data_IF_250413324214
#
_entry.id   IF_250413324214
#
_cell.length_a   1.000
_cell.length_b   1.000
_cell.length_c   1.000
_cell.angle_alpha   90.00
_cell.angle_beta   90.00
_cell.angle_gamma   90.00
#
_symmetry.space_group_name_H-M   'P 1'
#
loop_
_entity.id
_entity.type
_entity.pdbx_description
1 polymer ?
#
# COMPACT_ATOMS: atom_id res chain seq x y z
N UNK A 1 8.29 -5.68 -4.21
CA UNK A 1 8.64 -6.94 -5.85
C UNK A 1 8.18 -6.12 -6.82
N UNK A 2 6.71 -6.49 -6.86
CA UNK A 2 6.09 -5.90 -8.55
C UNK A 2 7.37 -4.54 -8.71
N UNK A 3 6.78 -3.63 -8.03
CA UNK A 3 8.18 -1.93 -8.53
C UNK A 3 9.59 -2.46 -8.81
N UNK A 4 10.32 -3.37 -8.05
CA UNK A 4 11.55 -4.01 -8.27
C UNK A 4 11.43 -5.01 -9.68
N UNK A 5 10.33 -5.29 -10.01
CA UNK A 5 10.44 -5.99 -11.36
C UNK A 5 10.40 -4.98 -12.69
N UNK A 6 9.62 -4.15 -12.44
CA UNK A 6 9.13 -3.36 -13.58
C UNK A 6 10.56 -1.86 -13.45
N UNK A 7 11.46 -1.74 -12.56
CA UNK A 7 12.64 -1.35 -12.54
C UNK A 7 13.37 -2.02 -13.11
N UNK A 8 13.41 -3.45 -13.06
CA UNK A 8 15.04 -4.60 -13.65
C UNK A 8 14.03 -4.75 -15.64
N UNK A 9 12.79 -4.00 -15.48
CA UNK A 9 12.43 -3.77 -17.16
C UNK A 9 12.27 -3.07 -17.92
N UNK A 10 12.77 -1.85 -16.88
CA UNK A 10 13.26 -0.41 -17.44
C UNK A 10 11.80 0.79 -17.50
N UNK A 11 10.62 0.56 -16.67
CA UNK A 11 9.22 0.89 -16.69
C UNK A 11 9.38 1.70 -15.32
N UNK A 12 9.87 1.97 -14.69
CA UNK A 12 9.90 2.63 -13.48
C UNK A 12 11.39 2.55 -13.07
N UNK A 13 11.83 4.05 -12.57
CA UNK A 13 13.22 4.92 -12.49
C UNK A 13 13.25 4.32 -10.92
N UNK A 14 14.70 4.01 -10.99
CA UNK A 14 15.44 3.45 -9.35
C UNK A 14 14.99 4.01 -8.32
N UNK A 15 14.39 5.29 -8.14
CA UNK A 15 14.07 6.02 -6.54
C UNK A 15 12.66 5.67 -6.07
N UNK A 16 12.21 4.80 -6.55
CA UNK A 16 11.05 4.52 -6.01
C UNK A 16 10.96 4.15 -4.79
N UNK A 17 9.87 4.26 -3.98
CA UNK A 17 9.72 4.53 -2.24
C UNK A 17 8.26 4.16 -1.61
N UNK A 18 8.07 3.62 -0.83
CA UNK A 18 6.57 3.20 -0.33
C UNK A 18 6.27 3.97 1.30
N UNK A 19 5.42 4.54 0.90
CA UNK A 19 5.44 5.01 2.25
C UNK A 19 4.09 4.17 2.85
N UNK A 20 4.25 3.14 4.20
CA UNK A 20 2.98 2.51 4.33
C UNK A 20 2.78 2.99 5.71
N UNK A 21 1.48 3.52 5.81
CA UNK A 21 1.26 4.36 7.34
C UNK A 21 0.02 3.47 7.70
N UNK A 22 -0.40 3.36 9.15
CA UNK A 22 -1.24 2.29 10.26
C UNK A 22 -1.62 3.58 11.25
N UNK A 23 -2.72 2.75 11.76
CA UNK A 23 -3.07 3.86 13.31
C UNK A 23 -2.49 3.47 14.47
N UNK A 24 -2.11 1.82 14.36
CA UNK A 24 -1.73 1.04 15.34
C UNK A 24 -0.08 0.61 15.10
N UNK A 25 0.72 1.26 16.23
CA UNK A 25 2.04 0.97 16.00
C UNK A 25 2.40 -0.38 16.34
N UNK A 26 1.83 -1.07 16.87
CA UNK A 26 1.79 -2.61 17.32
C UNK A 26 1.96 -3.24 15.83
N UNK A 27 0.88 -2.83 14.67
CA UNK A 27 0.72 -3.14 13.08
C UNK A 27 2.16 -2.72 13.00
N UNK A 28 2.64 -1.57 12.82
CA UNK A 28 3.81 -1.00 11.99
C UNK A 28 5.01 -1.70 12.63
N UNK A 29 4.93 -2.31 13.90
CA UNK A 29 6.17 -2.99 14.25
C UNK A 29 6.78 -4.09 14.10
N UNK A 30 5.44 -4.84 13.47
CA UNK A 30 5.56 -6.49 13.26
C UNK A 30 5.49 -6.25 11.25
N UNK A 31 5.17 -5.08 10.95
CA UNK A 31 5.72 -4.97 9.60
C UNK A 31 7.12 -4.45 9.16
N UNK A 32 7.42 -3.72 10.01
CA UNK A 32 9.15 -3.75 9.77
C UNK A 32 9.79 -4.75 10.06
N UNK A 33 9.28 -5.66 10.26
CA UNK A 33 10.17 -7.23 10.79
C UNK A 33 10.21 -7.95 9.73
N UNK A 34 8.77 -8.00 8.91
CA UNK A 34 8.73 -8.01 7.42
C UNK A 34 8.81 -9.66 7.64
N UNK A 35 8.87 -10.51 8.45
CA UNK A 35 8.75 -11.78 8.78
C UNK A 35 6.66 -12.07 8.28
N UNK A 36 6.83 -13.14 8.00
CA UNK A 36 5.10 -13.60 7.39
C UNK A 36 5.36 -15.18 7.15
N UNK A 37 4.02 -15.84 7.91
CA UNK A 37 4.04 -17.18 7.12
C UNK A 37 3.74 -17.21 5.94
N UNK A 38 4.44 -18.60 5.60
CA UNK A 38 4.53 -18.80 4.15
C UNK A 38 3.33 -19.15 3.37
N UNK A 39 2.21 -19.67 4.15
CA UNK A 39 0.39 -19.62 4.00
C UNK A 39 0.25 -18.54 3.29
N UNK A 40 0.62 -17.21 3.71
CA UNK A 40 0.08 -15.96 3.30
C UNK A 40 0.32 -15.57 2.26
N UNK A 41 1.66 -16.03 1.83
CA UNK A 41 2.38 -16.00 0.10
C UNK A 41 1.56 -16.64 -0.72
N UNK A 42 0.87 -17.59 -1.32
CA UNK A 42 0.77 -18.28 -1.73
C UNK A 42 0.03 -17.78 -2.97
N UNK A 43 -0.20 -16.52 -3.02
CA UNK A 43 -0.46 -14.94 -4.58
C UNK A 43 0.85 -15.14 -4.64
N UNK A 44 2.35 -15.28 -4.14
CA UNK A 44 3.47 -15.06 -4.54
C UNK A 44 3.85 -15.90 -5.71
N UNK A 45 4.37 -15.40 -7.03
CA UNK A 45 4.87 -16.42 -7.82
C UNK A 45 6.01 -17.00 -7.04
N UNK A 46 6.42 -18.01 -7.48
CA UNK A 46 7.44 -18.66 -6.79
C UNK A 46 8.72 -18.43 -7.46
N UNK A 47 9.15 -17.80 -8.15
CA UNK A 47 10.00 -16.59 -9.22
C UNK A 47 10.34 -15.39 -8.21
N UNK A 48 8.98 -15.07 -7.63
CA UNK A 48 9.23 -13.41 -6.78
C UNK A 48 9.75 -14.22 -5.73
N UNK A 49 9.24 -14.85 -5.22
CA UNK A 49 9.43 -15.51 -3.61
C UNK A 49 11.29 -16.31 -3.39
N UNK A 50 11.79 -16.69 -4.64
CA UNK A 50 13.25 -16.75 -4.65
C UNK A 50 13.93 -15.29 -5.08
N UNK A 51 13.23 -14.86 -5.62
CA UNK A 51 13.84 -13.90 -5.67
C UNK A 51 14.34 -12.45 -4.44
N UNK A 52 13.22 -12.30 -4.15
CA UNK A 52 12.84 -11.39 -3.04
C UNK A 52 12.89 -11.89 -1.59
N UNK A 53 12.61 -13.37 -1.19
CA UNK A 53 12.44 -13.80 0.43
C UNK A 53 13.77 -14.67 0.59
N UNK A 54 13.62 -14.67 1.73
CA UNK A 54 14.63 -15.78 2.68
C UNK A 54 13.42 -16.95 3.57
N UNK A 55 13.69 -17.66 3.60
CA UNK A 55 12.74 -19.01 3.80
C UNK A 55 13.05 -18.96 5.32
N UNK A 56 12.79 -19.28 6.69
CA UNK A 56 12.92 -19.75 7.82
C UNK A 56 13.31 -21.26 7.55
N UNK A 57 14.23 -21.65 8.43
CA UNK A 57 14.92 -22.89 8.82
C UNK A 57 14.82 -22.76 10.56
N UNK A 58 15.06 -24.30 10.56
CA UNK A 58 15.09 -24.77 12.27
C UNK A 58 13.71 -24.07 12.79
N UNK A 59 13.97 -23.16 13.89
CA UNK A 59 12.74 -22.19 14.54
C UNK A 59 12.08 -21.69 14.19
N UNK A 60 12.41 -21.18 12.51
CA UNK A 60 11.74 -20.36 11.71
C UNK A 60 11.15 -20.81 10.42
N UNK A 61 10.78 -22.04 10.71
CA UNK A 61 10.46 -22.84 9.86
C UNK A 61 8.96 -22.47 9.57
N UNK A 62 8.56 -22.45 7.96
CA UNK A 62 7.20 -21.82 7.58
C UNK A 62 7.01 -20.43 7.62
N UNK A 63 8.15 -19.65 7.89
CA UNK A 63 7.98 -17.97 7.79
C UNK A 63 9.38 -17.77 6.47
N UNK A 64 8.65 -16.41 6.25
CA UNK A 64 8.88 -16.09 4.94
C UNK A 64 9.87 -14.61 5.27
N UNK A 65 10.67 -14.24 5.36
CA UNK A 65 11.49 -12.66 5.62
C UNK A 65 11.89 -12.25 4.30
N UNK A 66 11.31 -11.08 4.09
CA UNK A 66 10.97 -10.19 2.81
C UNK A 66 12.96 -9.68 2.78
N UNK A 67 13.74 -9.55 1.68
CA UNK A 67 15.07 -9.20 1.49
C UNK A 67 15.48 -7.87 1.79
N UNK A 68 16.19 -7.34 2.49
CA UNK A 68 16.73 -5.98 2.41
C UNK A 68 16.66 -4.95 1.29
N UNK A 69 17.16 -5.92 0.46
CA UNK A 69 16.25 -4.82 -1.07
C UNK A 69 15.24 -3.72 -1.02
N UNK A 70 13.95 -5.06 -0.53
CA UNK A 70 12.74 -4.51 -0.82
C UNK A 70 12.75 -3.88 0.57
N UNK A 71 13.18 -4.23 1.99
CA UNK A 71 12.66 -3.68 3.23
C UNK A 71 12.76 -2.26 3.33
N UNK A 72 14.28 -1.97 2.78
CA UNK A 72 14.81 -0.65 2.74
C UNK A 72 14.08 0.41 1.95
N UNK A 73 13.21 0.21 1.29
CA UNK A 73 12.51 0.85 0.40
C UNK A 73 10.92 1.20 0.73
N UNK A 74 10.91 0.64 1.86
CA UNK A 74 9.54 0.51 2.92
C UNK A 74 9.64 1.56 3.87
N UNK A 75 9.29 3.07 3.94
CA UNK A 75 8.96 3.80 5.31
C UNK A 75 7.79 3.47 6.20
N UNK A 76 7.64 3.61 6.97
CA UNK A 76 6.40 2.98 7.97
C UNK A 76 6.13 4.36 8.91
N UNK A 77 5.22 4.88 8.86
CA UNK A 77 4.60 5.84 9.85
C UNK A 77 3.03 5.80 10.20
N UNK A 78 2.97 5.83 11.71
CA UNK A 78 1.58 6.24 12.11
C UNK A 78 1.00 7.71 11.51
N UNK A 79 -0.27 6.91 11.07
CA UNK A 79 -1.42 8.14 10.68
C UNK A 79 -2.77 7.66 11.00
N UNK A 80 -3.34 8.82 11.70
CA UNK A 80 -4.80 8.55 11.66
C UNK A 80 -5.76 9.04 10.61
N UNK A 81 -6.34 8.69 9.37
CA UNK A 81 -6.84 8.97 8.53
C UNK A 81 -8.08 10.00 9.13
N UNK A 82 -8.54 9.43 10.37
CA UNK A 82 -9.72 10.38 10.72
C UNK A 82 -9.02 12.03 11.13
N UNK A 83 -7.84 12.24 11.17
CA UNK A 83 -7.64 13.95 12.08
C UNK A 83 -7.12 14.26 10.59
N UNK A 84 -7.09 16.04 10.44
CA UNK A 84 -6.11 16.25 9.58
C UNK A 84 -4.67 16.06 9.59
N UNK A 85 -3.91 16.03 8.67
CA UNK A 85 -2.02 16.07 8.47
C UNK A 85 -2.09 16.43 7.57
N UNK A 86 -0.21 16.44 7.44
CA UNK A 86 0.11 17.41 6.52
C UNK A 86 1.62 16.48 6.20
N UNK A 87 2.40 16.97 5.15
CA UNK A 87 3.94 16.78 4.68
C UNK A 87 3.65 15.33 4.41
N UNK A 88 2.54 15.03 4.15
CA UNK A 88 1.94 13.20 3.29
C UNK A 88 2.00 13.23 1.82
N UNK A 89 2.67 12.79 1.30
CA UNK A 89 2.77 13.12 -0.14
C UNK A 89 3.42 14.08 -1.28
N UNK A 90 3.02 14.32 -2.15
CA UNK A 90 2.49 14.20 -3.20
C UNK A 90 3.02 12.57 -3.46
N UNK A 91 2.07 11.97 -4.16
CA UNK A 91 1.94 10.20 -4.36
C UNK A 91 1.44 10.27 -5.78
N UNK A 92 2.53 9.33 -6.41
CA UNK A 92 2.15 8.59 -8.00
C UNK A 92 0.81 7.72 -7.47
N UNK A 93 0.58 6.62 -6.94
CA UNK A 93 -0.15 5.57 -6.50
C UNK A 93 -0.62 5.49 -4.94
N UNK A 94 -1.57 5.51 -4.71
CA UNK A 94 -1.89 4.88 -3.27
C UNK A 94 -3.24 4.31 -3.35
N UNK A 95 -2.64 3.15 -2.10
CA UNK A 95 -3.69 2.71 -2.21
C UNK A 95 -4.50 2.36 -0.83
N UNK A 96 -6.04 2.43 -0.79
CA UNK A 96 -6.82 2.61 0.55
C UNK A 96 -7.84 1.24 0.90
N UNK A 97 -7.12 -0.03 1.47
CA UNK A 97 -7.96 -0.78 1.40
C UNK A 97 -8.44 -1.70 2.64
N UNK A 98 -9.25 -1.71 2.92
CA UNK A 98 -10.23 -2.43 4.07
C UNK A 98 -9.96 -1.44 5.22
N UNK A 99 -9.96 -0.44 4.99
CA UNK A 99 -10.47 0.78 5.87
C UNK A 99 -11.74 1.36 6.11
N UNK A 100 -12.36 1.72 5.49
CA UNK A 100 -13.52 2.71 5.16
C UNK A 100 -14.54 2.08 5.95
N UNK A 101 -14.36 0.22 5.56
CA UNK A 101 -15.66 -0.44 6.21
C UNK A 101 -16.02 0.04 7.80
N UNK A 102 -15.11 0.53 8.41
CA UNK A 102 -14.98 1.11 10.05
C UNK A 102 -15.87 2.10 9.85
N UNK A 103 -16.26 3.46 8.68
CA UNK A 103 -16.46 4.56 9.10
C UNK A 103 -17.97 4.80 8.72
N UNK A 104 -18.82 5.83 9.53
CA UNK A 104 -19.78 5.99 8.87
C UNK A 104 -19.52 7.06 7.53
N UNK A 105 -20.50 7.00 7.00
CA UNK A 105 -20.40 7.71 5.44
C UNK A 105 -19.90 9.27 5.37
N UNK A 106 -20.64 10.14 6.76
CA UNK A 106 -19.66 11.00 6.36
C UNK A 106 -18.11 11.54 6.65
N UNK A 107 -18.02 10.36 7.62
CA UNK A 107 -16.33 9.95 7.85
C UNK A 107 -15.74 9.56 6.29
N UNK A 108 -15.96 8.52 5.92
CA UNK A 108 -15.56 8.28 4.74
C UNK A 108 -15.04 8.91 3.53
N UNK A 109 -16.38 9.86 3.31
CA UNK A 109 -15.93 10.88 2.59
C UNK A 109 -14.90 12.29 2.66
N UNK A 110 -14.99 12.30 4.22
CA UNK A 110 -13.82 13.38 4.63
C UNK A 110 -12.60 12.69 4.30
N UNK A 111 -12.52 11.05 4.84
CA UNK A 111 -11.49 10.50 4.97
C UNK A 111 -10.77 10.27 3.11
N UNK A 112 -11.83 9.87 2.45
CA UNK A 112 -11.60 10.24 0.94
C UNK A 112 -10.52 11.12 0.19
N UNK A 113 -11.18 12.38 0.54
CA UNK A 113 -11.12 13.81 0.18
C UNK A 113 -9.20 14.07 1.22
N UNK A 114 -9.20 13.70 2.26
CA UNK A 114 -7.77 14.02 2.61
C UNK A 114 -6.87 12.84 1.64
N UNK A 115 -6.87 11.65 1.45
CA UNK A 115 -6.34 11.09 1.17
C UNK A 115 -5.82 11.52 -0.86
N UNK A 116 -7.01 11.76 -0.99
CA UNK A 116 -7.02 11.85 -2.26
C UNK A 116 -6.08 13.48 -2.81
N UNK A 117 -6.58 13.97 -1.69
CA UNK A 117 -5.40 15.71 -2.25
C UNK A 117 -4.33 15.01 -2.10
N UNK A 118 -3.49 13.87 -1.17
CA UNK A 118 -2.31 13.46 -1.49
C UNK A 118 -1.52 12.75 -2.94
N UNK A 119 -2.75 12.76 -3.33
CA UNK A 119 -1.90 12.00 -4.59
C UNK A 119 -2.05 13.10 -5.78
N UNK A 120 -1.06 12.81 -6.56
CA UNK A 120 -0.80 13.69 -7.82
C UNK A 120 -1.72 13.74 -9.06
N UNK A 121 -1.98 14.66 -9.72
CA UNK A 121 -2.91 15.13 -10.64
C UNK A 121 -2.05 13.65 -11.89
N UNK A 122 -2.96 12.86 -12.42
CA UNK A 122 -2.84 11.74 -12.75
C UNK A 122 -2.88 10.65 -12.22
N UNK A 123 -2.18 10.50 -10.87
CA UNK A 123 -2.23 9.55 -10.12
C UNK A 123 -3.13 8.61 -9.61
N UNK A 124 -2.56 7.04 -9.67
CA UNK A 124 -3.72 6.23 -9.18
C UNK A 124 -4.01 5.59 -8.17
N UNK A 125 -5.29 5.16 -7.95
CA UNK A 125 -6.08 5.26 -6.83
C UNK A 125 -6.51 3.93 -6.60
N UNK A 126 -6.29 2.82 -5.74
CA UNK A 126 -6.46 1.74 -5.13
C UNK A 126 -7.99 1.59 -4.03
N UNK A 127 -8.92 1.00 -4.31
CA UNK A 127 -9.85 0.99 -3.23
C UNK A 127 -10.35 -0.60 -2.69
N UNK A 128 -10.43 -1.10 -2.24
CA UNK A 128 -10.66 -2.35 -1.59
C UNK A 128 -12.26 -2.93 -2.28
N UNK A 129 -11.76 -4.00 -3.19
CA UNK A 129 -13.48 -4.31 -3.63
C UNK A 129 -14.42 -4.36 -2.45
N UNK A 130 -14.01 -4.45 -1.04
CA UNK A 130 -15.48 -4.78 -0.20
C UNK A 130 -16.06 -3.20 0.59
N UNK A 131 -15.35 -2.33 -0.62
CA UNK A 131 -15.31 -0.76 0.23
C UNK A 131 -16.71 0.16 -0.69
N UNK A 132 -16.43 -0.97 -1.84
CA UNK A 132 -18.06 -0.44 -2.88
C UNK A 132 -17.53 0.71 -3.59
N UNK A 133 -18.39 1.78 -3.70
CA UNK A 133 -17.93 3.08 -4.36
C UNK A 133 -18.36 4.29 -3.27
N UNK A 134 -17.33 4.94 -2.72
CA UNK A 134 -17.43 5.55 -1.66
C UNK A 134 -17.87 7.30 -2.72
N UNK A 135 -18.76 8.26 -1.99
CA UNK A 135 -18.78 9.51 -2.35
C UNK A 135 -17.56 10.01 -1.86
N UNK A 136 -17.07 11.04 -2.50
CA UNK A 136 -15.47 12.12 -2.45
C UNK A 136 -16.65 13.31 -3.33
N UNK A 137 -15.73 14.17 -3.25
CA UNK A 137 -15.66 15.65 -3.89
C UNK A 137 -14.91 15.30 -4.54
N UNK A 138 -13.46 15.07 -4.62
CA UNK A 138 -12.79 14.76 -5.56
C UNK A 138 -13.20 14.05 -6.75
N UNK A 139 -13.39 14.77 -8.11
CA UNK A 139 -13.45 14.20 -9.12
C UNK A 139 -12.47 12.67 -9.23
N UNK A 140 -13.03 12.20 -9.86
CA UNK A 140 -11.58 10.11 -9.97
C UNK A 140 -12.47 9.50 -11.41
N UNK A 141 -11.62 9.39 -12.21
CA UNK A 141 -11.74 8.50 -13.36
C UNK A 141 -12.17 6.88 -13.11
N UNK A 142 -12.83 6.41 -13.62
CA UNK A 142 -12.72 5.01 -13.08
C UNK A 142 -12.43 4.19 -14.00
N UNK A 143 -11.31 3.66 -13.75
CA UNK A 143 -10.43 3.10 -15.16
C UNK A 143 -11.02 1.33 -15.19
N UNK A 144 -10.93 0.77 -14.04
CA UNK A 144 -11.65 -0.46 -13.53
C UNK A 144 -12.50 -0.69 -11.94
N UNK A 145 -13.67 -1.46 -11.87
CA UNK A 145 -14.09 -1.54 -10.57
C UNK A 145 -12.60 -1.78 -9.53
N UNK A 146 -12.55 -0.87 -8.49
CA UNK A 146 -11.52 -0.40 -7.25
C UNK A 146 -10.32 -0.09 -8.23
N UNK A 147 -10.26 0.53 -8.98
CA UNK A 147 -8.98 1.64 -9.46
C UNK A 147 -9.48 2.63 -10.54
N UNK A 148 -8.81 3.98 -9.83
CA UNK A 148 -9.21 5.02 -10.30
C UNK A 148 -7.92 5.95 -10.45
N UNK A 149 -8.79 6.73 -12.06
CA UNK A 149 -7.18 7.58 -11.83
C UNK A 149 -7.65 9.44 -11.48
N UNK A 150 -7.05 10.27 -10.88
CA UNK A 150 -7.31 11.63 -11.11
C UNK A 150 -7.05 12.33 -11.85
N UNK A 151 -7.85 13.11 -12.24
CA UNK A 151 -7.16 13.86 -13.84
C UNK A 151 -6.06 14.94 -13.72
N UNK A 152 -5.90 14.75 -14.89
CA UNK A 152 -4.59 15.92 -14.64
C UNK A 152 -5.01 17.48 -14.07
#
# INVERSE_FOLDING_TARGET
MLLSDLQVAGRVGPNWTILATDISHRVLLSAKEAIYPEDRLRAVSPERLRRYCLRGEGEAQGQVLLQDKIRSRVQFGQLNLCKPFSGVGPFDVVFLRNVLIYFDPPTKTEVMDRVLATLKPGGLFFLGTAEGRVPCNTPMQTLIPGAFRKPV
#
